data_IF_933818046497
#
_entry.id   IF_933818046497
#
_cell.length_a   1.000
_cell.length_b   1.000
_cell.length_c   1.000
_cell.angle_alpha   90.00
_cell.angle_beta   90.00
_cell.angle_gamma   90.00
#
_symmetry.space_group_name_H-M   'P 1'
#
loop_
_entity.id
_entity.type
_entity.pdbx_description
1 polymer ?
#
# COMPACT_ATOMS: atom_id res chain seq x y z
N UNK A 1 3.45 14.71 4.65
CA UNK A 1 4.80 13.84 5.39
C UNK A 1 6.16 13.68 5.14
N UNK A 2 6.79 14.35 5.59
CA UNK A 2 8.52 13.90 4.99
C UNK A 2 9.18 13.02 6.21
N UNK A 3 9.00 12.40 6.30
CA UNK A 3 9.86 10.75 7.08
C UNK A 3 11.17 11.10 6.83
N UNK A 4 12.26 10.67 7.61
CA UNK A 4 13.44 10.71 7.23
C UNK A 4 13.66 9.43 5.56
N UNK A 5 14.69 10.56 4.91
CA UNK A 5 14.71 9.70 3.86
C UNK A 5 15.71 8.39 3.89
N UNK A 6 15.13 7.22 3.75
CA UNK A 6 15.70 5.71 3.68
C UNK A 6 17.14 5.89 3.11
N UNK A 7 18.12 5.07 3.74
CA UNK A 7 19.25 4.98 2.72
C UNK A 7 18.81 4.44 1.13
N UNK A 8 19.11 5.38 0.05
CA UNK A 8 19.39 4.59 -1.11
C UNK A 8 20.22 3.48 -1.41
N UNK A 9 19.59 2.85 -2.63
CA UNK A 9 20.79 1.81 -3.37
C UNK A 9 21.16 2.93 -3.81
N UNK A 10 23.13 3.18 -4.14
CA UNK A 10 23.07 3.31 -5.17
C UNK A 10 22.76 3.90 -6.40
N UNK A 11 22.82 5.37 -7.03
CA UNK A 11 22.05 5.36 -8.22
C UNK A 11 20.85 4.84 -8.44
N UNK A 12 19.99 4.08 -7.23
CA UNK A 12 18.51 3.84 -7.94
C UNK A 12 17.21 5.37 -6.76
N UNK A 13 16.51 5.25 -7.68
CA UNK A 13 15.10 5.87 -7.06
C UNK A 13 14.48 4.83 -6.30
N UNK A 14 14.28 5.16 -5.27
CA UNK A 14 12.85 4.40 -4.01
C UNK A 14 11.73 4.38 -5.01
N UNK A 15 11.18 2.86 -4.93
CA UNK A 15 9.83 2.94 -5.58
C UNK A 15 9.06 2.86 -4.57
N UNK A 16 8.65 2.63 -3.76
CA UNK A 16 7.95 2.34 -2.70
C UNK A 16 6.93 3.17 -2.60
N UNK A 17 7.13 4.31 -2.49
CA UNK A 17 6.29 5.53 -2.73
C UNK A 17 5.16 5.21 -3.82
N UNK A 18 5.03 4.23 -4.84
CA UNK A 18 4.08 4.00 -5.41
C UNK A 18 2.96 2.99 -5.05
N UNK A 19 3.54 2.24 -4.03
CA UNK A 19 2.73 1.19 -3.26
C UNK A 19 2.71 2.02 -1.71
N UNK A 20 2.70 3.72 -1.81
CA UNK A 20 1.63 4.19 -0.83
C UNK A 20 2.61 3.87 0.88
N UNK A 21 3.71 3.58 0.91
CA UNK A 21 4.81 3.09 1.75
C UNK A 21 5.30 4.06 2.10
N UNK A 22 5.17 5.00 3.49
CA UNK A 22 6.65 5.60 3.84
C UNK A 22 7.65 5.07 3.74
N UNK A 23 9.01 5.97 3.94
CA UNK A 23 9.94 5.11 4.35
C UNK A 23 10.28 4.20 5.41
N UNK A 24 9.43 4.64 6.44
CA UNK A 24 9.32 3.61 7.40
C UNK A 24 9.14 2.33 7.22
N UNK A 25 7.71 2.45 6.64
CA UNK A 25 7.08 1.17 6.10
C UNK A 25 7.88 -0.03 5.29
N UNK A 26 8.91 0.96 4.65
CA UNK A 26 10.05 0.16 3.86
C UNK A 26 10.55 -0.40 4.70
N UNK A 27 11.40 0.39 5.35
CA UNK A 27 12.42 0.00 5.81
C UNK A 27 12.39 -1.08 7.03
N UNK A 28 11.14 -0.96 7.63
CA UNK A 28 10.58 -2.11 8.41
C UNK A 28 9.77 -3.47 7.75
N UNK A 29 9.73 -3.33 6.06
CA UNK A 29 9.19 -4.29 4.87
C UNK A 29 10.69 -4.86 4.97
N UNK A 30 11.90 -4.16 4.78
CA UNK A 30 12.97 -4.63 4.72
C UNK A 30 13.63 -5.57 6.05
N UNK A 31 13.68 -5.00 6.98
CA UNK A 31 14.21 -6.07 8.34
C UNK A 31 13.02 -6.73 8.62
N UNK A 32 11.74 -7.09 8.50
CA UNK A 32 11.14 -8.09 8.32
C UNK A 32 11.58 -9.59 6.82
N UNK A 33 11.84 -8.92 5.90
CA UNK A 33 12.25 -9.90 5.28
C UNK A 33 13.60 -10.38 5.14
N UNK A 34 14.71 -9.84 6.03
CA UNK A 34 16.09 -9.15 5.95
C UNK A 34 17.05 -9.82 4.54
N UNK A 35 16.36 -8.75 3.97
CA UNK A 35 17.22 -8.05 2.58
C UNK A 35 17.14 -9.53 1.86
N UNK A 36 15.65 -10.60 2.18
CA UNK A 36 15.93 -11.89 1.32
C UNK A 36 14.42 -12.02 0.55
N UNK A 37 14.53 -12.38 0.01
CA UNK A 37 13.58 -12.71 -1.04
C UNK A 37 11.83 -13.81 -0.07
N UNK A 38 11.34 -13.32 -0.15
CA UNK A 38 10.10 -13.43 0.56
C UNK A 38 9.63 -15.51 0.35
N UNK A 39 10.26 -15.67 -0.74
CA UNK A 39 9.41 -16.98 -1.70
C UNK A 39 10.59 -18.04 -1.53
N UNK A 40 11.74 -17.69 -2.15
CA UNK A 40 13.06 -18.36 -1.95
C UNK A 40 14.37 -18.12 -0.96
N UNK A 41 14.16 -17.03 -0.31
CA UNK A 41 15.05 -16.65 0.54
C UNK A 41 16.62 -16.27 0.09
N UNK A 42 16.53 -16.52 -1.69
CA UNK A 42 17.46 -15.23 -1.72
C UNK A 42 18.03 -14.06 -1.69
N UNK A 43 19.33 -13.71 -0.56
CA UNK A 43 19.83 -12.32 -0.33
C UNK A 43 19.54 -11.21 -1.51
N UNK A 44 19.19 -10.26 -1.51
CA UNK A 44 18.71 -9.11 -2.30
C UNK A 44 20.59 -8.55 -2.95
N UNK A 45 21.48 -8.93 -2.80
CA UNK A 45 22.81 -8.95 -3.16
C UNK A 45 23.09 -9.98 -3.93
N UNK A 46 22.65 -11.16 -3.87
CA UNK A 46 22.60 -12.32 -4.71
C UNK A 46 21.64 -12.14 -5.74
N UNK A 47 21.10 -11.72 -6.16
CA UNK A 47 19.83 -11.52 -7.05
C UNK A 47 20.72 -10.79 -8.41
N UNK A 48 20.68 -10.99 -9.37
CA UNK A 48 21.15 -10.45 -10.85
C UNK A 48 20.89 -8.81 -11.14
N UNK A 49 20.04 -8.27 -10.23
CA UNK A 49 19.60 -6.96 -10.30
C UNK A 49 20.17 -6.53 -8.82
N UNK A 50 21.02 -7.22 -7.89
CA UNK A 50 21.14 -6.39 -6.40
C UNK A 50 19.97 -6.01 -6.00
N UNK A 51 19.04 -6.26 -6.30
CA UNK A 51 17.37 -5.94 -4.87
C UNK A 51 16.82 -6.55 -5.45
N UNK A 52 15.44 -6.40 -4.28
CA UNK A 52 14.21 -7.05 -4.29
C UNK A 52 13.29 -6.20 -4.86
N UNK A 53 11.90 -6.84 -5.69
CA UNK A 53 11.22 -5.91 -6.02
C UNK A 53 10.01 -6.29 -4.87
N UNK A 54 9.08 -4.97 -4.87
CA UNK A 54 8.29 -5.49 -3.95
C UNK A 54 6.85 -5.62 -4.42
N UNK A 55 6.39 -6.88 -4.38
CA UNK A 55 5.10 -7.31 -4.81
C UNK A 55 3.82 -6.98 -4.20
N UNK A 56 2.28 -6.81 -4.45
CA UNK A 56 1.38 -6.53 -3.71
C UNK A 56 0.42 -7.31 -4.36
N UNK A 57 -0.68 -7.25 -4.08
CA UNK A 57 -1.78 -7.55 -4.09
C UNK A 57 -2.92 -6.39 -4.81
N UNK A 58 -2.82 -6.87 -6.75
CA UNK A 58 -3.27 -6.11 -7.11
C UNK A 58 -4.84 -6.14 -7.24
N UNK A 59 -5.51 -7.17 -6.77
CA UNK A 59 -7.18 -6.90 -6.53
C UNK A 59 -7.57 -6.24 -5.53
N UNK A 60 -6.68 -5.92 -4.73
CA UNK A 60 -6.63 -4.71 -3.50
C UNK A 60 -6.54 -3.16 -3.38
N UNK A 61 -5.33 -3.31 -3.96
CA UNK A 61 -4.81 -2.42 -4.91
C UNK A 61 -3.44 -1.78 -4.53
N UNK A 62 -2.49 -0.80 -5.07
CA UNK A 62 -1.04 -0.90 -4.74
C UNK A 62 -0.21 -0.69 -3.46
N UNK A 63 -1.19 -0.46 -2.71
CA UNK A 63 -0.79 -0.51 -1.03
C UNK A 63 -0.82 -1.65 0.02
N UNK A 64 -1.81 -2.85 -0.72
CA UNK A 64 -1.74 -4.35 -0.29
C UNK A 64 -0.04 -4.83 -0.36
N UNK A 65 0.47 -4.37 0.06
CA UNK A 65 2.08 -4.87 -0.32
C UNK A 65 2.19 -6.26 0.65
N UNK A 66 2.15 -7.35 -0.25
CA UNK A 66 3.09 -9.02 0.36
C UNK A 66 4.27 -8.79 0.73
N UNK A 67 5.08 -8.23 0.46
CA UNK A 67 6.32 -8.93 0.83
C UNK A 67 7.56 -7.81 0.07
N UNK A 68 8.65 -8.90 -0.22
CA UNK A 68 9.85 -8.31 -1.08
C UNK A 68 10.56 -9.33 -1.92
N UNK A 69 10.37 -10.00 -3.38
CA UNK A 69 10.48 -10.79 -3.79
C UNK A 69 11.79 -10.58 -4.60
N UNK A 70 12.59 -11.68 -5.08
CA UNK A 70 13.65 -11.72 -6.43
C UNK A 70 12.60 -11.40 -7.71
N UNK A 71 13.28 -10.76 -8.66
CA UNK A 71 12.39 -10.83 -10.17
C UNK A 71 12.10 -11.98 -10.98
N UNK A 72 12.63 -13.31 -10.73
CA UNK A 72 12.18 -14.80 -10.36
C UNK A 72 11.01 -14.94 -10.18
N UNK A 73 10.77 -15.05 -8.59
CA UNK A 73 10.05 -14.92 -7.84
C UNK A 73 8.70 -14.35 -7.84
N UNK A 74 8.63 -12.74 -8.35
CA UNK A 74 8.14 -11.67 -8.65
C UNK A 74 7.11 -11.91 -9.73
N UNK A 75 7.90 -12.43 -10.97
CA UNK A 75 6.97 -12.74 -12.14
C UNK A 75 6.47 -14.10 -12.05
N UNK A 76 6.61 -15.18 -11.07
CA UNK A 76 5.91 -15.92 -11.53
C UNK A 76 5.41 -17.15 -10.30
N UNK A 77 5.10 -15.93 -9.49
CA UNK A 77 4.59 -16.60 -8.27
C UNK A 77 3.53 -17.21 -8.06
N UNK A 78 2.40 -16.55 -9.26
CA UNK A 78 0.95 -17.19 -9.18
C UNK A 78 0.93 -18.35 -9.93
N UNK A 79 2.19 -18.99 -10.87
CA UNK A 79 2.37 -20.40 -11.46
C UNK A 79 3.07 -20.94 -10.51
N UNK A 80 3.47 -20.97 -9.31
CA UNK A 80 4.05 -21.73 -8.48
C UNK A 80 3.30 -22.83 -7.32
N UNK A 81 3.00 -24.03 -7.73
CA UNK A 81 2.91 -24.45 -6.73
C UNK A 81 3.43 -24.97 -5.57
N UNK A 82 4.21 -24.94 -5.56
CA UNK A 82 5.77 -25.41 -4.16
C UNK A 82 4.97 -24.43 -2.51
N UNK A 83 4.99 -24.82 -1.31
CA UNK A 83 4.86 -24.71 -0.40
C UNK A 83 4.95 -23.06 -0.07
N UNK A 84 6.36 -22.77 -0.07
CA UNK A 84 7.10 -21.64 0.17
C UNK A 84 5.99 -20.39 -0.69
N UNK A 85 5.54 -20.71 -1.72
CA UNK A 85 4.50 -19.72 -2.07
C UNK A 85 3.57 -19.63 -1.55
N UNK A 86 2.80 -20.64 -1.11
CA UNK A 86 1.57 -20.84 -0.41
C UNK A 86 1.95 -20.25 0.71
N UNK A 87 2.72 -20.18 1.53
CA UNK A 87 2.80 -19.75 2.48
C UNK A 87 3.70 -18.01 2.93
N UNK A 88 4.07 -17.81 1.69
CA UNK A 88 4.16 -16.51 1.34
C UNK A 88 2.96 -15.75 0.91
N UNK A 89 1.96 -16.09 0.42
CA UNK A 89 0.60 -15.67 -0.25
C UNK A 89 -0.25 -15.50 1.03
N UNK A 90 0.14 -16.90 1.83
CA UNK A 90 -1.17 -16.56 2.86
C UNK A 90 -0.17 -15.58 4.52
N UNK A 91 0.47 -15.04 4.29
CA UNK A 91 0.49 -14.37 5.28
C UNK A 91 1.62 -12.91 4.77
N UNK A 92 0.67 -11.93 4.26
CA UNK A 92 0.87 -10.75 3.53
C UNK A 92 1.09 -10.09 4.42
N UNK A 93 2.18 -8.85 4.01
CA UNK A 93 2.48 -8.04 5.18
C UNK A 93 1.95 -6.53 5.12
N UNK A 94 0.64 -6.16 4.62
CA UNK A 94 -0.14 -5.66 4.77
C UNK A 94 -0.91 -5.63 5.81
N UNK A 95 -1.76 -7.04 6.13
CA UNK A 95 -2.18 -7.66 7.13
C UNK A 95 -2.03 -7.13 8.58
N UNK A 96 -0.30 -7.69 9.12
CA UNK A 96 0.20 -7.57 10.00
C UNK A 96 0.11 -6.06 10.69
N UNK A 97 0.98 -5.31 9.14
CA UNK A 97 1.24 -3.84 9.08
C UNK A 97 -0.42 -3.37 9.67
N UNK A 98 -1.56 -3.65 8.99
CA UNK A 98 -2.62 -3.07 9.04
C UNK A 98 -3.14 -3.22 10.70
N UNK A 99 -2.67 -4.28 11.46
CA UNK A 99 -3.14 -4.83 12.38
C UNK A 99 -2.06 -4.15 13.54
N UNK A 100 -1.01 -3.68 13.41
CA UNK A 100 -0.42 -3.07 14.18
C UNK A 100 -0.76 -1.33 14.36
N UNK A 101 -1.22 -0.78 13.91
CA UNK A 101 -1.67 0.35 13.29
C UNK A 101 -3.14 0.49 13.33
N UNK A 102 -3.84 -0.57 14.40
CA UNK A 102 -5.49 -0.38 14.81
C UNK A 102 -6.58 -0.29 13.82
N UNK A 103 -6.01 -0.82 12.29
CA UNK A 103 -6.47 -1.01 10.72
C UNK A 103 -7.49 -2.09 10.84
N UNK A 104 -8.31 -2.06 10.23
CA UNK A 104 -8.83 -3.54 9.45
C UNK A 104 -8.80 -3.62 8.31
N UNK A 105 -8.47 -5.12 7.72
CA UNK A 105 -8.26 -5.39 6.13
C UNK A 105 -9.46 -5.04 5.19
N UNK A 106 -10.29 -4.96 5.49
CA UNK A 106 -11.85 -4.73 4.89
C UNK A 106 -12.27 -3.04 5.26
N UNK A 107 -12.53 -2.88 3.97
CA UNK A 107 -12.65 -0.99 4.43
C UNK A 107 -13.65 -1.03 5.37
N UNK A 108 -13.13 0.06 6.30
CA UNK A 108 -14.14 0.76 7.62
C UNK A 108 -15.45 0.83 6.71
N UNK A 109 -16.34 0.70 7.68
CA UNK A 109 -17.74 1.03 6.68
C UNK A 109 -18.36 2.14 6.07
N UNK A 110 -18.62 2.75 4.91
CA UNK A 110 -18.23 3.88 4.72
C UNK A 110 -19.24 5.06 5.40
N UNK A 111 -18.51 6.04 5.53
CA UNK A 111 -18.47 7.29 5.98
C UNK A 111 -20.11 8.12 5.92
N UNK A 112 -20.82 8.29 6.64
CA UNK A 112 -22.06 9.01 6.92
C UNK A 112 -22.31 9.86 5.26
N UNK A 113 -23.30 10.41 5.06
CA UNK A 113 -23.37 11.10 4.24
C UNK A 113 -22.95 12.93 4.94
N UNK A 114 -22.62 13.44 3.85
CA UNK A 114 -21.81 14.71 4.66
C UNK A 114 -20.19 15.13 5.14
N UNK A 115 -19.74 13.30 5.24
CA UNK A 115 -18.03 13.14 5.77
C UNK A 115 -17.35 13.66 4.91
N UNK A 116 -16.21 13.53 5.00
CA UNK A 116 -15.30 14.30 4.76
C UNK A 116 -13.97 13.32 4.81
N UNK A 117 -13.31 13.01 4.18
CA UNK A 117 -11.93 12.69 4.13
C UNK A 117 -10.70 13.32 3.56
N UNK A 118 -9.84 12.84 4.27
CA UNK A 118 -8.28 13.55 3.66
C UNK A 118 -7.79 12.09 3.44
N UNK A 119 -6.84 11.96 2.06
CA UNK A 119 -6.47 11.04 1.63
C UNK A 119 -4.90 11.38 1.08
N UNK A 120 -4.06 10.97 1.94
CA UNK A 120 -2.52 10.54 1.53
C UNK A 120 -2.21 9.92 0.30
N UNK A 121 -0.84 10.39 0.23
CA UNK A 121 -0.36 11.50 0.20
C UNK A 121 -0.46 12.69 -0.21
N UNK A 122 -1.28 12.80 -1.13
CA UNK A 122 -1.94 13.88 -2.42
C UNK A 122 -2.38 15.06 -1.21
N UNK A 123 -2.69 14.49 -0.27
CA UNK A 123 -3.46 15.68 0.54
C UNK A 123 -4.80 16.12 0.62
N UNK A 124 -5.54 15.40 -0.80
CA UNK A 124 -6.84 15.69 -1.16
C UNK A 124 -7.76 15.60 -0.04
N UNK A 125 -8.99 16.19 -0.11
CA UNK A 125 -9.71 16.13 0.00
C UNK A 125 -10.99 15.79 -0.33
N UNK A 126 -12.26 14.61 -0.17
CA UNK A 126 -13.07 13.88 -0.79
C UNK A 126 -14.10 13.74 0.29
N UNK A 127 -15.39 14.58 -0.25
CA UNK A 127 -16.90 14.68 0.39
C UNK A 127 -17.73 13.69 0.03
N UNK A 128 -18.40 13.03 0.87
CA UNK A 128 -19.82 12.54 0.39
C UNK A 128 -21.16 12.94 0.08
N UNK A 129 -21.35 13.18 -1.21
CA UNK A 129 -22.23 13.53 -1.83
C UNK A 129 -23.10 12.52 -2.60
N UNK A 130 -24.76 12.23 -2.30
CA UNK A 130 -25.88 11.21 -2.60
C UNK A 130 -25.06 9.88 -3.36
N UNK A 131 -24.36 9.00 -2.53
CA UNK A 131 -23.80 7.86 -2.19
C UNK A 131 -22.46 7.73 -3.04
N UNK A 132 -21.93 8.98 -3.73
CA UNK A 132 -20.69 9.74 -4.32
C UNK A 132 -20.01 9.89 -3.18
N UNK A 133 -18.30 9.90 -3.41
CA UNK A 133 -17.45 11.07 -3.10
C UNK A 133 -16.34 11.21 -3.95
N UNK A 134 -17.08 13.03 -3.40
CA UNK A 134 -16.34 14.46 -4.61
C UNK A 134 -15.09 14.74 -3.94
N UNK A 135 -14.28 14.82 -5.13
CA UNK A 135 -13.10 15.58 -4.48
C UNK A 135 -13.04 17.53 -4.69
N UNK A 136 -12.55 17.87 -3.05
CA UNK A 136 -12.92 19.31 -2.75
C UNK A 136 -11.54 19.74 -2.92
N UNK A 137 -11.29 20.72 -3.67
CA UNK A 137 -10.29 22.22 -3.46
C UNK A 137 -9.28 21.86 -4.73
N UNK A 138 -9.41 20.88 -5.49
CA UNK A 138 -8.59 20.84 -6.53
C UNK A 138 -9.10 20.55 -7.46
N UNK A 139 -9.55 21.54 -8.72
CA UNK A 139 -10.58 21.81 -9.67
C UNK A 139 -9.37 20.89 -11.17
N UNK A 140 -8.50 20.64 -10.68
CA UNK A 140 -8.02 19.85 -11.42
C UNK A 140 -8.53 18.48 -11.54
N UNK A 141 -8.81 17.66 -10.59
CA UNK A 141 -9.46 16.34 -10.30
C UNK A 141 -10.59 16.16 -10.01
N UNK A 142 -11.83 16.84 -11.23
CA UNK A 142 -13.04 16.57 -10.78
C UNK A 142 -13.94 15.42 -10.72
N UNK A 143 -13.21 14.16 -10.02
CA UNK A 143 -13.54 13.19 -10.57
C UNK A 143 -14.75 12.74 -9.07
N UNK A 144 -15.82 11.80 -9.48
CA UNK A 144 -16.63 10.76 -8.53
C UNK A 144 -15.79 9.71 -8.25
N UNK A 145 -15.82 9.09 -6.97
CA UNK A 145 -15.01 7.63 -6.73
C UNK A 145 -16.43 7.00 -5.55
N UNK A 146 -16.68 5.75 -5.75
CA UNK A 146 -17.60 4.99 -4.49
C UNK A 146 -16.02 4.50 -3.52
N UNK A 147 -16.85 4.58 -2.45
CA UNK A 147 -15.64 4.38 -1.08
C UNK A 147 -14.80 3.27 -1.46
N UNK A 148 -15.37 1.86 -2.23
CA UNK A 148 -14.12 1.12 -2.15
C UNK A 148 -13.73 1.43 -3.52
N UNK A 149 -13.78 2.57 -4.21
CA UNK A 149 -12.77 2.97 -5.54
C UNK A 149 -11.62 3.82 -4.95
N UNK A 150 -12.21 4.74 -3.70
CA UNK A 150 -10.86 5.37 -3.13
C UNK A 150 -10.08 4.56 -1.89
N UNK A 151 -10.73 3.32 -1.29
CA UNK A 151 -10.30 2.26 -0.90
C UNK A 151 -9.38 1.72 -1.57
N UNK A 152 -9.53 1.26 -2.76
CA UNK A 152 -9.05 0.64 -3.44
C UNK A 152 -7.17 1.35 -4.14
N UNK A 153 -7.71 2.91 -4.51
CA UNK A 153 -7.02 3.66 -4.75
C UNK A 153 -5.60 4.17 -3.66
N UNK A 154 -6.52 4.60 -2.45
CA UNK A 154 -5.59 5.37 -1.50
C UNK A 154 -5.59 3.86 -0.25
N UNK A 155 -5.82 2.91 0.10
CA UNK A 155 -5.58 1.55 1.18
C UNK A 155 -6.39 2.53 2.44
N UNK A 156 -6.44 1.86 3.45
CA UNK A 156 -6.97 2.31 4.83
C UNK A 156 -5.72 2.80 5.32
N UNK A 157 -4.47 2.98 5.10
CA UNK A 157 -3.27 3.80 5.29
C UNK A 157 -3.54 5.09 4.93
N UNK A 158 -4.01 5.21 3.98
CA UNK A 158 -4.20 6.92 3.24
C UNK A 158 -5.30 7.47 3.22
N UNK A 159 -6.36 6.60 3.77
CA UNK A 159 -7.66 7.92 4.42
C UNK A 159 -7.88 8.18 5.70
N UNK A 160 -8.21 9.07 6.11
CA UNK A 160 -8.34 9.65 7.55
C UNK A 160 -9.57 10.58 7.30
N UNK A 161 -11.13 9.50 8.13
CA UNK A 161 -11.60 10.82 8.19
C UNK A 161 -11.45 12.11 9.01
N UNK A 162 -11.96 13.38 8.60
CA UNK A 162 -11.64 14.46 9.12
C UNK A 162 -12.76 15.42 10.14
N UNK A 163 -14.07 14.32 10.16
CA UNK A 163 -15.14 14.86 10.57
C UNK A 163 -16.17 14.70 9.51
N UNK A 164 -17.85 15.30 10.44
CA UNK A 164 -18.87 15.51 9.67
C UNK A 164 -18.84 17.21 9.62
N UNK A 165 -19.03 17.61 8.43
CA UNK A 165 -19.74 19.03 7.86
C UNK A 165 -20.95 19.18 8.33
N UNK A 166 -21.69 19.24 9.85
CA UNK A 166 -22.92 19.97 10.07
C UNK A 166 -23.35 20.98 9.05
N UNK A 167 -24.56 20.46 8.26
CA UNK A 167 -25.31 21.75 7.34
C UNK A 167 -25.59 22.72 8.13
#
# INVERSE_FOLDING_TARGET
MTGPAHAKPEGRPCTHRKYLLTCDDYDALLKGFRERCGVCGTDAKATPAGILFIDHDALRGDWAVRGLLCNRCNSSLHHMSHQKAADYLANPWYVSALQARGLRIDAEPEPPEGAVVRVSPQGLMWRRAGGWWRCIGDGRRRGVATWTQLNQRHGPFGIRLMGHVAS
#
